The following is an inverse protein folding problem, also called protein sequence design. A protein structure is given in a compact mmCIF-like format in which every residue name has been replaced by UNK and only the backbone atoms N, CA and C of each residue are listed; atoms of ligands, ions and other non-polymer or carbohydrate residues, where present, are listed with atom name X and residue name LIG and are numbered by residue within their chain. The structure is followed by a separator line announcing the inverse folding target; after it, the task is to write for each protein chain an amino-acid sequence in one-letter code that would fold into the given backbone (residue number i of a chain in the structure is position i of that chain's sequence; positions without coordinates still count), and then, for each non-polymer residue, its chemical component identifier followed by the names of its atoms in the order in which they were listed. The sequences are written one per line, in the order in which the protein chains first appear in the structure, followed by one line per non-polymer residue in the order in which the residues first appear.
data_IF_543884446006
#
_entry.id   IF_543884446006
#
_cell.length_a   1.000
_cell.length_b   1.000
_cell.length_c   1.000
_cell.angle_alpha   90.00
_cell.angle_beta   90.00
_cell.angle_gamma   90.00
#
_symmetry.space_group_name_H-M   'P 1'
#
loop_
_entity.id
_entity.type
_entity.pdbx_description
1 polymer ?
#
# COMPACT_ATOMS: atom_id res chain seq x y z
N UNK A 1 -8.87 -7.64 -38.62
CA UNK A 1 -9.04 -6.81 -37.36
C UNK A 1 -8.25 -7.15 -36.88
N UNK A 2 -7.82 -6.41 -35.37
CA UNK A 2 -6.99 -6.88 -34.17
C UNK A 2 -8.36 -7.21 -32.92
N UNK A 3 -7.98 -8.42 -33.04
CA UNK A 3 -8.95 -9.34 -32.39
C UNK A 3 -7.80 -9.45 -30.69
N UNK A 4 -9.39 -9.01 -29.57
CA UNK A 4 -8.98 -8.62 -28.29
C UNK A 4 -9.47 -10.17 -27.40
N UNK A 5 -8.27 -10.51 -26.50
CA UNK A 5 -9.06 -11.43 -25.62
C UNK A 5 -9.90 -10.96 -24.65
N UNK A 6 -9.80 -10.32 -23.96
CA UNK A 6 -10.36 -9.25 -23.42
C UNK A 6 -10.76 -7.84 -23.23
N UNK A 7 -11.75 -7.39 -22.47
CA UNK A 7 -12.42 -6.00 -23.04
C UNK A 7 -12.33 -5.86 -21.64
N UNK A 8 -11.84 -4.71 -20.78
CA UNK A 8 -11.69 -4.22 -19.36
C UNK A 8 -12.61 -2.58 -19.59
N UNK A 9 -13.51 -2.62 -18.93
CA UNK A 9 -14.40 -1.40 -18.83
C UNK A 9 -14.25 -0.71 -17.51
N UNK A 10 -13.38 0.25 -17.72
CA UNK A 10 -13.07 1.38 -16.29
C UNK A 10 -11.58 1.46 -16.26
N UNK A 11 -10.76 2.40 -16.02
CA UNK A 11 -9.39 2.14 -15.38
C UNK A 11 -9.38 2.62 -13.83
N UNK A 12 -10.05 2.60 -13.02
CA UNK A 12 -9.73 2.41 -11.78
C UNK A 12 -8.82 1.67 -11.10
N UNK A 13 -8.67 1.31 -10.00
CA UNK A 13 -7.24 0.47 -9.50
C UNK A 13 -7.63 -1.14 -9.75
N UNK A 14 -9.21 -1.41 -9.54
CA UNK A 14 -9.45 -2.45 -10.16
C UNK A 14 -9.41 -2.78 -11.44
N UNK A 15 -9.78 -1.90 -12.32
CA UNK A 15 -9.50 -2.30 -13.93
C UNK A 15 -8.54 -2.14 -14.20
N UNK A 16 -7.23 -1.56 -13.96
CA UNK A 16 -6.00 -1.73 -14.01
C UNK A 16 -5.72 -2.60 -13.57
N UNK A 17 -5.37 -3.05 -12.32
CA UNK A 17 -4.77 -4.41 -11.38
C UNK A 17 -5.38 -5.68 -12.69
N UNK A 18 -6.71 -5.84 -13.36
CA UNK A 18 -7.17 -7.34 -13.99
C UNK A 18 -6.68 -6.53 -15.10
N UNK A 19 -6.51 -5.40 -15.91
CA UNK A 19 -6.21 -5.13 -17.67
C UNK A 19 -4.40 -6.21 -17.37
N UNK A 20 -3.32 -5.64 -16.09
CA UNK A 20 -2.22 -6.19 -16.00
C UNK A 20 -1.76 -7.31 -15.73
N UNK A 21 -2.70 -7.99 -15.16
CA UNK A 21 -2.79 -9.31 -14.95
C UNK A 21 -3.05 -10.26 -15.54
N UNK A 22 -4.26 -10.17 -16.51
CA UNK A 22 -4.43 -10.79 -17.65
C UNK A 22 -3.29 -10.18 -18.97
N UNK A 23 -3.19 -9.14 -18.99
CA UNK A 23 -1.70 -9.06 -19.81
C UNK A 23 -0.46 -9.90 -20.01
N UNK A 24 -0.56 -9.79 -18.18
CA UNK A 24 0.96 -10.71 -17.92
C UNK A 24 0.86 -12.24 -18.27
N UNK A 25 -0.12 -12.61 -18.18
CA UNK A 25 -0.60 -13.93 -18.58
C UNK A 25 -1.12 -14.16 -19.90
N UNK A 26 -0.35 -12.88 -20.75
CA UNK A 26 -0.05 -13.48 -22.36
C UNK A 26 -1.78 -13.06 -22.91
N UNK A 27 -2.80 -12.38 -22.26
CA UNK A 27 -4.18 -12.20 -22.88
C UNK A 27 -3.96 -10.87 -23.73
N UNK A 28 -4.09 -10.71 -24.86
CA UNK A 28 -5.20 -9.31 -25.21
C UNK A 28 -5.80 -8.42 -24.85
N UNK A 29 -5.07 -7.78 -24.22
CA UNK A 29 -6.79 -6.60 -23.34
C UNK A 29 -6.38 -5.21 -23.95
N UNK A 30 -8.01 -5.03 -24.35
CA UNK A 30 -8.27 -3.84 -24.07
C UNK A 30 -9.01 -2.57 -22.75
N UNK A 31 -8.53 -1.85 -22.68
CA UNK A 31 -9.40 -1.10 -21.82
C UNK A 31 -9.93 -0.43 -22.38
N UNK A 32 -10.94 0.65 -21.84
CA UNK A 32 -11.65 1.71 -22.00
C UNK A 32 -11.83 2.36 -20.43
N UNK A 33 -11.53 3.96 -20.77
CA UNK A 33 -12.29 4.64 -19.12
C UNK A 33 -12.86 5.69 -20.53
N UNK A 34 -14.11 5.86 -19.42
CA UNK A 34 -14.28 7.25 -19.83
C UNK A 34 -14.05 8.76 -19.48
N UNK A 35 -13.02 9.13 -18.55
CA UNK A 35 -12.53 10.00 -17.96
C UNK A 35 -11.81 9.94 -18.73
N UNK A 36 -11.11 11.60 -18.73
CA UNK A 36 -9.52 11.72 -19.45
C UNK A 36 -8.10 11.11 -19.02
N UNK A 37 -8.29 11.02 -17.76
CA UNK A 37 -6.83 10.48 -16.88
C UNK A 37 -7.80 8.99 -16.08
N UNK A 38 -6.80 7.67 -16.17
CA UNK A 38 -6.59 6.82 -16.34
C UNK A 38 -6.76 6.73 -13.84
N UNK A 39 -7.06 6.15 -13.34
CA UNK A 39 -6.85 6.09 -11.91
C UNK A 39 -8.52 6.29 -10.90
N UNK A 40 -9.37 6.25 -11.68
CA UNK A 40 -10.64 6.44 -11.01
C UNK A 40 -10.87 7.12 -9.92
N UNK A 41 -11.02 6.87 -8.67
CA UNK A 41 -11.16 7.52 -7.26
C UNK A 41 -9.73 7.91 -6.46
N UNK A 42 -8.64 7.01 -7.20
CA UNK A 42 -7.45 7.52 -6.83
C UNK A 42 -6.66 8.19 -7.88
N UNK A 43 -7.23 8.94 -8.82
CA UNK A 43 -6.91 10.05 -9.68
C UNK A 43 -6.19 11.36 -9.02
N UNK A 44 -5.28 11.66 -9.18
CA UNK A 44 -5.05 13.56 -8.72
C UNK A 44 -5.37 14.76 -9.93
N UNK A 45 -5.75 15.68 -9.27
CA UNK A 45 -5.64 16.96 -10.46
C UNK A 45 -5.42 17.61 -10.32
N UNK A 46 -5.41 19.03 -11.10
CA UNK A 46 -5.22 20.41 -11.11
C UNK A 46 -6.07 21.64 -10.76
N UNK A 47 -5.98 22.37 -10.54
CA UNK A 47 -6.63 23.41 -10.85
C UNK A 47 -5.77 24.78 -10.48
N UNK A 48 -5.58 24.94 -12.01
CA UNK A 48 -4.24 26.47 -12.06
C UNK A 48 -3.06 25.59 -11.63
N UNK A 49 -2.01 26.56 -10.69
CA UNK A 49 -1.08 26.10 -10.21
C UNK A 49 -1.12 24.73 -8.79
N UNK A 50 -2.40 25.19 -8.82
CA UNK A 50 -2.82 23.56 -7.63
C UNK A 50 -2.64 22.13 -7.99
N UNK A 51 -1.86 21.26 -7.44
CA UNK A 51 -2.23 20.06 -7.50
C UNK A 51 -2.85 19.74 -6.12
N UNK A 52 -3.70 18.77 -6.48
CA UNK A 52 -4.48 17.92 -5.39
C UNK A 52 -4.62 16.62 -5.66
N UNK A 53 -4.46 15.79 -4.43
CA UNK A 53 -3.92 14.41 -4.07
C UNK A 53 -5.23 14.45 -3.38
N UNK A 54 -6.39 13.37 -3.89
CA UNK A 54 -7.55 12.51 -3.20
C UNK A 54 -7.53 11.68 -2.58
N UNK A 55 -6.71 10.72 -2.93
CA UNK A 55 -6.82 9.96 -2.22
C UNK A 55 -5.83 9.51 -0.74
N UNK A 56 -5.21 8.09 -1.11
CA UNK A 56 -3.93 7.49 -0.31
C UNK A 56 -2.68 8.27 -0.56
N UNK A 57 -2.06 9.12 0.64
CA UNK A 57 -0.99 10.02 0.74
C UNK A 57 0.64 9.06 0.81
N UNK A 58 -0.30 7.91 1.33
CA UNK A 58 0.56 7.43 1.75
C UNK A 58 0.64 5.53 1.51
N UNK A 59 1.68 4.82 0.90
CA UNK A 59 1.66 3.29 0.55
C UNK A 59 2.01 2.73 2.26
N UNK A 60 1.27 1.77 1.78
CA UNK A 60 1.55 0.58 3.33
C UNK A 60 1.28 -0.75 2.52
N UNK A 61 2.28 -1.95 3.26
CA UNK A 61 2.73 -3.01 2.44
C UNK A 61 3.87 -2.69 1.30
N UNK A 62 5.10 -1.63 1.44
CA UNK A 62 5.81 -1.64 0.90
C UNK A 62 7.02 -2.77 1.07
N UNK A 63 7.02 -2.30 2.47
CA UNK A 63 8.79 -3.02 3.25
C UNK A 63 9.68 -2.54 3.20
N UNK A 64 10.90 -2.98 2.67
CA UNK A 64 12.06 -2.23 2.81
C UNK A 64 12.94 -3.02 1.23
N UNK A 65 13.92 -2.83 0.80
CA UNK A 65 14.43 -3.21 -0.39
C UNK A 65 15.07 -4.65 0.09
N UNK A 66 15.10 -4.90 1.49
CA UNK A 66 15.93 -6.08 1.89
C UNK A 66 14.49 -7.05 2.71
N UNK A 67 13.89 -6.25 3.00
CA UNK A 67 12.36 -7.40 3.11
C UNK A 67 11.31 -6.34 2.29
N UNK A 68 11.40 -6.65 1.18
CA UNK A 68 10.10 -6.43 0.13
C UNK A 68 8.78 -6.63 0.79
N UNK A 69 7.45 -5.70 0.92
CA UNK A 69 6.57 -5.95 1.34
C UNK A 69 5.17 -6.37 -0.37
N UNK A 70 4.42 -6.57 0.20
CA UNK A 70 3.55 -7.41 -0.92
C UNK A 70 3.18 -6.43 -2.06
N UNK A 71 3.26 -5.31 -1.93
CA UNK A 71 2.92 -4.27 -3.05
C UNK A 71 4.21 -3.81 -3.40
N UNK A 72 5.37 -3.85 -3.47
CA UNK A 72 6.59 -3.51 -3.82
C UNK A 72 6.87 -4.63 -4.67
N UNK A 73 6.54 -5.98 -4.46
CA UNK A 73 6.68 -7.28 -4.96
C UNK A 73 5.69 -7.10 -6.61
N UNK A 74 4.90 -6.63 -6.07
CA UNK A 74 3.54 -6.52 -7.62
C UNK A 74 4.12 -5.02 -8.16
N UNK A 75 4.85 -4.50 -8.52
CA UNK A 75 5.45 -3.35 -8.68
C UNK A 75 6.03 -3.64 -9.68
N UNK A 76 7.51 -4.75 -8.92
CA UNK A 76 8.21 -5.03 -9.04
C UNK A 76 8.03 -6.16 -10.63
N UNK A 77 6.88 -7.39 -10.17
CA UNK A 77 6.62 -8.19 -11.04
C UNK A 77 5.82 -7.45 -12.29
N UNK A 78 5.55 -6.61 -12.27
CA UNK A 78 4.76 -5.49 -13.20
C UNK A 78 5.61 -4.74 -14.35
N UNK A 79 6.89 -4.80 -13.54
CA UNK A 79 8.59 -3.60 -14.25
C UNK A 79 8.48 -2.36 -14.09
N UNK A 80 7.14 -1.68 -13.33
CA UNK A 80 7.11 -0.45 -12.93
C UNK A 80 7.75 -0.23 -11.82
N UNK A 81 7.86 -0.55 -10.52
CA UNK A 81 9.08 -0.26 -9.53
C UNK A 81 10.17 0.86 -9.90
N UNK A 82 11.08 0.56 -11.02
CA UNK A 82 11.83 1.63 -11.03
C UNK A 82 12.06 2.73 -11.69
N UNK A 83 10.57 3.11 -12.68
CA UNK A 83 10.14 4.01 -12.90
C UNK A 83 9.20 4.71 -11.70
N UNK A 84 9.12 4.61 -10.65
CA UNK A 84 8.74 5.20 -9.52
C UNK A 84 9.28 5.72 -8.67
N UNK A 85 9.23 7.09 -8.09
CA UNK A 85 10.06 7.46 -7.42
C UNK A 85 9.49 7.21 -5.99
N UNK A 86 10.27 6.33 -5.25
CA UNK A 86 9.78 5.80 -3.71
C UNK A 86 10.49 6.86 -2.23
N UNK A 87 9.61 7.56 -2.01
CA UNK A 87 9.84 8.35 -0.58
C UNK A 87 9.35 7.83 0.71
N UNK A 88 10.20 7.44 1.43
CA UNK A 88 10.39 6.73 2.69
C UNK A 88 9.97 7.69 3.41
N UNK A 89 8.78 7.33 4.38
CA UNK A 89 8.11 8.43 5.53
C UNK A 89 9.18 8.06 6.52
N UNK A 90 9.47 9.45 7.31
CA UNK A 90 9.95 9.01 8.54
C UNK A 90 8.84 9.50 9.70
N UNK A 91 8.11 10.28 9.66
CA UNK A 91 6.84 10.45 10.44
C UNK A 91 5.21 9.78 9.80
N UNK A 92 4.82 9.15 10.78
CA UNK A 92 3.57 7.94 10.66
C UNK A 92 2.50 9.44 10.21
N UNK A 93 2.44 10.12 11.33
CA UNK A 93 1.37 11.18 11.39
C UNK A 93 2.09 12.32 12.45
N UNK A 94 1.61 13.32 12.47
CA UNK A 94 1.12 14.39 13.43
C UNK A 94 0.15 14.98 13.95
N UNK A 95 -0.44 14.92 15.38
CA UNK A 95 -1.88 15.08 15.59
C UNK A 95 -1.26 16.22 16.52
N UNK A 96 -1.69 17.42 16.13
CA UNK A 96 -1.77 18.83 17.23
C UNK A 96 -3.09 19.31 17.82
N UNK A 97 -2.83 19.31 18.80
CA UNK A 97 -3.91 19.66 19.52
C UNK A 97 -4.69 21.02 19.88
N UNK A 98 -5.65 21.43 20.36
CA UNK A 98 -5.93 22.93 20.29
C UNK A 98 -4.96 23.56 21.41
N UNK A 99 -4.80 22.88 22.13
CA UNK A 99 -3.63 24.34 23.37
C UNK A 99 -2.16 24.09 22.83
N UNK A 100 -2.02 24.36 21.19
CA UNK A 100 -0.85 24.15 20.71
C UNK A 100 0.15 23.10 20.62
N UNK A 101 0.05 22.00 21.47
CA UNK A 101 0.58 20.79 21.77
C UNK A 101 0.53 19.66 20.63
N UNK A 102 1.19 18.77 20.46
CA UNK A 102 1.06 17.23 19.54
C UNK A 102 2.15 16.62 19.98
N UNK A 103 1.60 15.66 18.91
CA UNK A 103 2.53 14.28 19.44
C UNK A 103 2.71 13.63 17.45
N UNK A 104 3.94 13.51 17.40
CA UNK A 104 4.27 12.75 16.24
C UNK A 104 4.98 11.70 16.22
N UNK A 105 4.13 10.89 15.35
CA UNK A 105 4.28 9.09 15.40
C UNK A 105 5.38 8.66 14.93
N UNK A 106 6.81 8.49 14.72
CA UNK A 106 7.81 7.63 13.79
C UNK A 106 6.81 6.96 13.02
N UNK A 107 7.64 6.85 11.60
CA UNK A 107 6.63 5.26 10.81
C UNK A 107 7.13 4.42 11.13
N UNK A 108 8.92 3.77 12.14
CA UNK A 108 9.20 2.80 12.27
C UNK A 108 8.43 2.18 13.90
N UNK A 109 8.26 0.93 13.28
CA UNK A 109 7.24 0.21 14.51
C UNK A 109 7.84 0.35 16.05
N UNK A 110 9.67 0.11 16.13
CA UNK A 110 10.15 0.16 17.56
C UNK A 110 10.10 1.57 18.02
N UNK A 111 10.16 2.19 17.17
CA UNK A 111 10.38 4.10 17.42
C UNK A 111 9.49 4.09 17.84
N UNK A 112 8.19 4.03 17.46
CA UNK A 112 6.83 4.71 17.47
C UNK A 112 6.43 3.66 19.02
N UNK A 113 6.94 2.50 18.96
CA UNK A 113 6.43 2.20 20.69
C UNK A 113 6.83 2.46 21.71
N UNK A 114 8.30 2.62 21.60
CA UNK A 114 9.38 3.70 22.40
C UNK A 114 8.72 4.82 22.66
N UNK A 115 8.64 5.77 21.55
CA UNK A 115 7.90 7.15 21.56
C UNK A 115 6.78 7.40 22.44
N UNK A 116 6.00 6.51 22.22
CA UNK A 116 4.39 6.16 22.55
C UNK A 116 4.70 6.00 24.47
N UNK A 117 5.29 4.70 24.44
CA UNK A 117 5.50 4.75 25.97
C UNK A 117 6.32 5.87 26.50
N UNK A 118 7.27 6.70 26.15
CA UNK A 118 7.92 7.78 26.54
C UNK A 118 7.02 8.83 27.38
N UNK A 119 5.94 9.08 26.26
CA UNK A 119 4.79 10.06 25.85
C UNK A 119 3.68 9.99 27.13
N UNK A 120 3.85 8.37 27.75
CA UNK A 120 2.55 8.03 27.91
C UNK A 120 2.92 7.13 29.36
N UNK A 121 4.09 7.41 30.80
CA UNK A 121 4.84 6.62 31.33
C UNK A 121 3.80 5.73 31.81
N UNK A 122 2.72 6.58 31.91
CA UNK A 122 1.62 5.52 33.11
C UNK A 122 0.91 4.47 32.29
N UNK A 123 1.31 4.68 30.92
CA UNK A 123 0.54 3.86 30.01
C UNK A 123 1.54 2.73 29.32
N UNK A 124 2.69 2.70 29.58
CA UNK A 124 4.07 2.00 29.12
C UNK A 124 3.62 0.55 29.00
N UNK A 125 2.94 -0.09 29.52
CA UNK A 125 2.70 -1.52 29.97
C UNK A 125 1.38 -1.79 28.71
N UNK A 126 0.76 -0.84 28.80
CA UNK A 126 -0.39 -1.27 27.86
C UNK A 126 -0.47 -1.05 26.82
N UNK A 127 0.32 0.21 26.09
CA UNK A 127 0.94 0.00 24.71
C UNK A 127 2.07 -1.03 24.43
N UNK A 128 3.08 -1.54 25.25
CA UNK A 128 3.92 -2.56 24.82
C UNK A 128 3.09 -4.10 24.72
N UNK A 129 1.60 -4.08 25.22
CA UNK A 129 1.07 -5.07 25.18
C UNK A 129 0.38 -5.08 23.92
N UNK A 130 0.14 -4.04 23.75
CA UNK A 130 -0.88 -3.87 22.59
C UNK A 130 -0.05 -3.96 21.14
N UNK A 131 1.11 -3.32 21.26
CA UNK A 131 1.90 -3.57 19.90
C UNK A 131 2.32 -4.99 19.67
N UNK A 132 2.43 -5.81 21.23
CA UNK A 132 2.92 -7.23 21.23
C UNK A 132 1.78 -8.19 20.15
N UNK A 133 0.22 -7.23 20.87
CA UNK A 133 -1.17 -8.21 20.35
C UNK A 133 -1.32 -8.11 18.44
N UNK A 134 -1.47 -6.47 18.43
CA UNK A 134 -1.54 -6.08 17.10
C UNK A 134 -0.43 -7.09 15.71
N UNK A 135 0.60 -6.86 16.18
CA UNK A 135 1.87 -6.94 15.40
C UNK A 135 2.03 -8.90 15.53
N UNK A 136 1.95 -9.61 16.13
CA UNK A 136 1.60 -10.58 16.80
C UNK A 136 0.70 -11.50 15.94
N UNK A 137 -0.81 -11.18 15.99
CA UNK A 137 -1.85 -11.00 14.68
C UNK A 137 -1.46 -10.75 13.00
N UNK A 138 -0.76 -9.78 12.94
CA UNK A 138 -0.13 -9.16 11.32
C UNK A 138 0.75 -10.73 10.85
N UNK A 139 1.75 -11.19 12.01
CA UNK A 139 2.62 -11.97 11.77
C UNK A 139 2.44 -13.26 11.45
N UNK A 140 1.18 -13.34 12.54
CA UNK A 140 0.40 -14.75 12.13
C UNK A 140 -0.34 -15.02 10.98
N UNK A 141 -0.88 -13.95 10.43
CA UNK A 141 -1.82 -13.41 9.77
C UNK A 141 -1.76 -13.75 8.15
N UNK A 142 0.25 -13.37 8.10
CA UNK A 142 0.96 -13.11 7.07
C UNK A 142 1.53 -14.58 7.09
N UNK A 143 2.05 -15.50 7.82
CA UNK A 143 2.46 -16.84 7.76
C UNK A 143 1.43 -17.69 7.47
N UNK A 144 0.32 -17.33 7.81
CA UNK A 144 -1.29 -18.15 7.16
C UNK A 144 -1.28 -18.05 6.09
N UNK A 145 -1.38 -16.70 5.07
CA UNK A 145 -1.56 -16.31 3.66
C UNK A 145 -0.65 -17.10 3.02
N UNK A 146 0.96 -16.91 3.40
CA UNK A 146 1.96 -17.84 2.69
C UNK A 146 1.84 -19.00 2.53
N UNK A 147 1.32 -20.20 3.94
CA UNK A 147 1.25 -21.45 3.66
C UNK A 147 -0.23 -21.83 2.89
N UNK A 148 -1.15 -20.91 3.01
CA UNK A 148 -2.16 -21.34 1.79
C UNK A 148 -2.02 -20.84 0.51
N UNK A 149 -1.14 -19.69 -0.15
CA UNK A 149 -0.54 -19.90 -0.92
C UNK A 149 0.52 -21.05 -1.25
N UNK A 150 1.11 -21.75 -0.77
CA UNK A 150 1.49 -22.52 -0.95
C UNK A 150 0.82 -23.94 -1.44
N UNK A 151 -0.34 -24.30 -0.60
CA UNK A 151 -1.35 -25.44 -1.03
C UNK A 151 -1.85 -25.36 -2.13
N UNK A 152 -2.24 -23.83 -2.60
CA UNK A 152 -2.73 -23.38 -3.94
C UNK A 152 -2.11 -23.77 -5.62
N UNK A 153 -1.09 -24.06 -5.01
CA UNK A 153 -0.29 -23.88 -6.21
C UNK A 153 -0.04 -22.55 -7.25
N UNK A 154 -0.64 -21.97 -6.90
CA UNK A 154 -0.63 -20.04 -7.98
C UNK A 154 0.49 -19.56 -6.77
N UNK A 155 1.39 -19.14 -7.95
CA UNK A 155 2.73 -18.44 -7.65
C UNK A 155 2.17 -16.82 -7.82
N UNK A 156 2.28 -16.16 -6.25
CA UNK A 156 1.95 -15.05 -6.39
C UNK A 156 0.72 -14.71 -5.33
N UNK A 157 0.09 -15.49 -4.89
CA UNK A 157 -0.90 -14.97 -3.48
C UNK A 157 -0.40 -14.24 -2.20
N UNK A 158 -0.73 -12.91 -2.35
CA UNK A 158 -0.02 -11.95 -1.44
C UNK A 158 1.04 -12.73 0.01
N UNK A 159 2.10 -12.78 -0.28
CA UNK A 159 3.07 -12.79 0.83
C UNK A 159 2.52 -11.70 2.37
#
# INVERSE_FOLDING_TARGET
MRDYDVIVIGAGNGGLASAATLAEKGKRVILFEQHNIPGGCGTSFRRGRFEFEIALHQLSHMGTPENPGSLMELFKRYGIYDEIQWIPIKELFRVNFPDSTGISLPADRKSCEAHLCREFPHQAQAIGRYFEVVYGFCDQAAEFAAKSAASTGEPGALK
#
